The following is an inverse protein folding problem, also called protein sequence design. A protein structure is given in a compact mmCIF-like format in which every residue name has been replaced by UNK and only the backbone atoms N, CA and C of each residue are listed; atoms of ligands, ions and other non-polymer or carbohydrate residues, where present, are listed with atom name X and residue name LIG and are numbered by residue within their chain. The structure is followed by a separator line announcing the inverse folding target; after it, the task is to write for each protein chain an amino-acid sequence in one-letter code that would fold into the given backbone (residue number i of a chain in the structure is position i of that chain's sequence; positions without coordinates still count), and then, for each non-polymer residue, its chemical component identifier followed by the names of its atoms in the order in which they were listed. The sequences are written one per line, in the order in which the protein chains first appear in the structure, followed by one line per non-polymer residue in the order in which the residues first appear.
data_IF_107752293522
#
_entry.id   IF_107752293522
#
_cell.length_a   1.000
_cell.length_b   1.000
_cell.length_c   1.000
_cell.angle_alpha   90.00
_cell.angle_beta   90.00
_cell.angle_gamma   90.00
#
_symmetry.space_group_name_H-M   'P 1'
#
loop_
_entity.id
_entity.type
_entity.pdbx_description
1 polymer ?
#
# COMPACT_ATOMS: atom_id res chain seq x y z
N UNK A 1 9.33 51.55 -10.68
CA UNK A 1 8.90 50.89 -9.29
C UNK A 1 9.83 49.11 -8.53
N UNK A 2 10.54 48.79 -7.97
CA UNK A 2 11.54 49.75 -7.10
C UNK A 2 10.79 49.18 -5.77
N UNK A 3 11.42 48.39 -5.30
CA UNK A 3 11.32 47.25 -4.08
C UNK A 3 12.40 46.58 -4.38
N UNK A 4 12.95 45.85 -3.81
CA UNK A 4 14.49 46.51 -2.10
C UNK A 4 13.81 45.71 -0.53
N UNK A 5 14.67 45.54 -0.43
CA UNK A 5 14.54 44.81 1.04
C UNK A 5 13.89 43.90 1.81
N UNK A 6 13.95 43.07 3.02
CA UNK A 6 15.59 42.97 3.77
C UNK A 6 15.75 41.80 3.97
N UNK A 7 17.63 41.57 4.24
CA UNK A 7 18.02 40.31 4.77
C UNK A 7 17.75 40.11 6.43
N UNK A 8 17.72 39.19 6.72
CA UNK A 8 17.89 38.86 8.43
C UNK A 8 18.99 37.45 8.04
N UNK A 9 20.49 37.47 8.94
CA UNK A 9 21.02 35.88 8.97
C UNK A 9 20.83 36.07 10.49
N UNK A 10 21.08 34.96 11.26
CA UNK A 10 21.01 34.80 12.97
C UNK A 10 21.99 33.13 12.56
N UNK A 11 23.11 32.77 13.50
CA UNK A 11 23.85 31.27 13.77
C UNK A 11 24.46 31.46 15.33
N UNK A 12 23.58 30.01 15.53
CA UNK A 12 24.58 29.38 16.99
C UNK A 12 24.19 28.01 17.00
N UNK A 13 25.04 27.12 16.74
CA UNK A 13 26.39 26.88 17.17
C UNK A 13 26.12 25.92 19.02
N UNK A 14 26.89 25.05 18.66
CA UNK A 14 27.29 24.24 19.96
C UNK A 14 27.33 24.94 21.36
N UNK A 15 27.18 23.72 22.53
CA UNK A 15 27.70 22.71 22.96
C UNK A 15 26.91 21.95 23.68
N UNK A 16 27.34 20.05 24.14
CA UNK A 16 26.39 19.02 24.83
C UNK A 16 27.72 18.93 26.06
N UNK A 17 27.05 18.71 27.31
CA UNK A 17 27.10 18.04 29.13
C UNK A 17 25.89 17.64 29.06
N UNK A 18 25.67 16.66 30.25
CA UNK A 18 26.50 15.70 31.01
C UNK A 18 26.59 14.46 31.41
N UNK A 19 27.18 13.49 31.31
CA UNK A 19 26.59 11.98 31.54
C UNK A 19 25.92 12.07 33.36
N UNK A 20 25.19 11.41 33.71
CA UNK A 20 24.95 10.38 34.99
C UNK A 20 25.13 8.99 34.85
N UNK A 21 25.75 8.02 35.86
CA UNK A 21 25.37 6.84 36.34
C UNK A 21 23.91 6.65 37.02
N UNK A 22 23.42 5.30 37.27
CA UNK A 22 22.99 4.55 38.26
C UNK A 22 22.82 3.31 38.00
N UNK A 23 23.38 2.06 38.21
CA UNK A 23 23.06 0.69 39.21
C UNK A 23 21.68 0.21 38.87
N UNK A 24 22.08 -0.96 38.22
CA UNK A 24 21.11 -2.11 39.09
C UNK A 24 21.53 -2.81 40.04
N UNK A 25 20.40 -3.00 40.54
CA UNK A 25 20.80 -4.80 40.83
C UNK A 25 19.69 -5.92 40.87
N UNK A 26 19.28 -6.97 41.03
CA UNK A 26 19.20 -8.12 41.80
C UNK A 26 17.93 -8.05 42.68
N UNK A 27 16.89 -8.89 42.46
CA UNK A 27 16.85 -10.32 41.99
C UNK A 27 15.94 -11.06 42.29
N UNK A 28 15.94 -12.21 42.72
CA UNK A 28 14.70 -13.55 43.06
C UNK A 28 13.23 -13.43 42.94
N UNK A 29 12.32 -14.08 43.57
CA UNK A 29 12.68 -16.11 43.19
C UNK A 29 11.29 -16.63 43.06
N UNK A 30 11.25 -17.75 42.39
CA UNK A 30 10.55 -18.52 42.57
C UNK A 30 8.70 -18.38 43.37
N UNK A 31 7.97 -19.40 42.54
CA UNK A 31 7.22 -20.44 43.19
C UNK A 31 5.89 -20.47 44.24
N UNK A 32 4.74 -20.21 43.63
CA UNK A 32 3.86 -21.40 44.69
C UNK A 32 2.81 -21.99 43.10
N UNK A 33 2.04 -22.72 43.82
CA UNK A 33 0.87 -23.91 42.96
C UNK A 33 -0.31 -23.87 43.46
N UNK A 34 -1.17 -24.84 42.97
CA UNK A 34 -2.30 -25.08 43.08
C UNK A 34 -3.54 -23.89 42.31
N UNK A 35 -4.79 -24.34 42.41
CA UNK A 35 -5.16 -25.38 41.92
C UNK A 35 -6.84 -25.57 41.47
N UNK A 36 -7.05 -26.62 41.10
CA UNK A 36 -8.22 -27.18 40.16
C UNK A 36 -9.49 -27.61 41.20
N UNK A 37 -10.71 -27.29 40.64
CA UNK A 37 -12.16 -28.11 40.78
C UNK A 37 -12.99 -28.32 39.84
N UNK A 38 -13.57 -28.74 40.07
CA UNK A 38 -15.17 -29.11 38.79
C UNK A 38 -16.37 -29.00 39.34
N UNK A 39 -17.21 -28.10 38.53
CA UNK A 39 -18.48 -29.13 38.69
C UNK A 39 -19.52 -29.43 37.38
N UNK A 40 -20.39 -30.30 37.33
CA UNK A 40 -21.08 -31.32 36.81
C UNK A 40 -22.92 -30.88 36.79
N UNK A 41 -23.67 -30.59 36.37
CA UNK A 41 -25.06 -31.33 36.08
C UNK A 41 -25.57 -31.07 34.61
N UNK A 42 -25.91 -32.59 33.89
CA UNK A 42 -26.97 -33.29 34.01
C UNK A 42 -28.29 -33.39 33.28
N UNK A 43 -28.04 -34.20 32.23
CA UNK A 43 -29.41 -34.35 31.86
C UNK A 43 -31.04 -34.26 31.93
N UNK A 44 -31.78 -33.94 31.07
CA UNK A 44 -32.96 -35.17 30.36
C UNK A 44 -33.50 -35.21 28.83
N UNK A 45 -34.05 -36.31 28.74
CA UNK A 45 -34.70 -36.20 27.39
C UNK A 45 -36.23 -37.01 27.46
N UNK A 46 -37.27 -36.61 26.70
CA UNK A 46 -38.57 -36.76 26.85
C UNK A 46 -39.30 -36.67 25.16
N UNK A 47 -40.15 -37.18 24.78
CA UNK A 47 -40.41 -37.83 23.74
C UNK A 47 -41.53 -37.24 23.34
N UNK A 48 -42.00 -36.95 21.80
CA UNK A 48 -43.02 -37.75 20.63
C UNK A 48 -44.21 -38.08 20.93
N UNK A 49 -45.53 -37.63 20.41
CA UNK A 49 -45.83 -37.10 19.43
C UNK A 49 -46.62 -36.08 18.97
N UNK A 50 -47.72 -35.58 18.25
CA UNK A 50 -47.96 -36.13 17.02
C UNK A 50 -48.73 -35.09 15.79
N UNK A 51 -48.21 -35.62 14.26
CA UNK A 51 -49.09 -34.92 13.62
C UNK A 51 -50.54 -34.69 13.26
N UNK A 52 -51.18 -34.57 11.84
CA UNK A 52 -50.81 -33.26 10.90
C UNK A 52 -51.70 -32.30 9.93
N UNK A 53 -51.61 -31.71 9.18
CA UNK A 53 -51.51 -31.68 7.83
C UNK A 53 -51.28 -30.34 7.12
N UNK A 54 -51.29 -30.51 5.79
CA UNK A 54 -51.45 -29.51 4.49
C UNK A 54 -50.36 -28.61 4.41
N UNK A 55 -49.61 -28.49 3.25
CA UNK A 55 -48.81 -27.82 2.33
C UNK A 55 -50.15 -26.89 1.74
N UNK A 56 -49.43 -25.48 0.70
CA UNK A 56 -49.01 -25.47 -0.80
C UNK A 56 -48.03 -24.36 -0.57
N UNK A 57 -46.84 -24.32 -1.65
CA UNK A 57 -46.15 -23.25 -1.69
C UNK A 57 -46.68 -21.80 -1.92
N UNK A 58 -46.37 -20.78 -1.44
CA UNK A 58 -45.86 -19.54 -1.98
C UNK A 58 -44.61 -19.09 -1.77
N UNK A 59 -43.87 -18.19 -2.59
CA UNK A 59 -42.72 -18.01 -2.74
C UNK A 59 -41.96 -17.11 -1.88
N UNK A 60 -41.40 -17.12 -1.14
CA UNK A 60 -40.17 -16.35 -0.58
C UNK A 60 -39.80 -15.42 -1.43
N UNK A 61 -40.48 -13.83 -1.22
CA UNK A 61 -39.75 -12.51 -2.09
C UNK A 61 -38.68 -12.44 -0.82
N UNK A 62 -37.31 -13.07 -0.94
CA UNK A 62 -35.99 -12.67 -0.36
C UNK A 62 -36.41 -11.26 -1.30
N UNK A 63 -35.94 -10.12 -0.12
CA UNK A 63 -36.00 -8.70 -0.92
C UNK A 63 -34.73 -8.44 -1.23
N UNK A 64 -34.74 -8.58 -2.61
CA UNK A 64 -33.74 -7.69 -3.40
C UNK A 64 -32.94 -6.58 -2.87
N UNK A 65 -32.62 -6.42 -1.71
CA UNK A 65 -31.58 -5.38 -1.22
C UNK A 65 -30.17 -5.95 -2.13
N UNK A 66 -30.35 -4.93 -3.41
CA UNK A 66 -29.59 -4.62 -4.33
C UNK A 66 -28.46 -4.13 -3.26
N UNK A 67 -27.99 -4.33 -2.57
CA UNK A 67 -26.53 -4.19 -1.98
C UNK A 67 -25.32 -3.27 -2.96
N UNK A 68 -26.23 -2.32 -3.64
CA UNK A 68 -24.97 -1.52 -4.62
C UNK A 68 -23.60 -1.64 -4.29
N UNK A 69 -22.67 -2.48 -4.40
CA UNK A 69 -21.31 -1.91 -4.31
C UNK A 69 -21.19 -1.56 -5.35
N UNK A 70 -21.45 -0.17 -5.32
CA UNK A 70 -21.17 1.32 -6.10
C UNK A 70 -19.67 0.98 -6.88
N UNK A 71 -19.23 0.18 -8.00
CA UNK A 71 -17.95 0.34 -8.50
C UNK A 71 -17.57 1.16 -8.89
N UNK A 72 -16.38 1.90 -7.87
CA UNK A 72 -15.47 3.27 -8.10
C UNK A 72 -14.83 2.74 -9.29
N UNK A 73 -15.91 3.66 -10.27
CA UNK A 73 -15.10 3.03 -11.87
C UNK A 73 -12.96 3.81 -11.87
N UNK A 74 -12.57 2.71 -11.69
CA UNK A 74 -10.89 2.96 -11.66
C UNK A 74 -10.70 4.01 -12.69
N UNK A 75 -10.83 5.24 -12.53
CA UNK A 75 -10.14 6.25 -13.25
C UNK A 75 -9.09 6.28 -13.94
N UNK A 76 -8.83 6.67 -15.36
CA UNK A 76 -7.83 7.00 -15.77
C UNK A 76 -7.97 8.20 -16.11
N UNK A 77 -7.21 9.17 -15.86
CA UNK A 77 -6.91 10.35 -15.40
C UNK A 77 -7.08 11.00 -16.92
N UNK A 78 -6.39 10.28 -17.87
CA UNK A 78 -6.03 10.61 -18.96
C UNK A 78 -4.78 11.89 -18.73
N UNK A 79 -5.05 13.50 -19.19
CA UNK A 79 -4.36 14.27 -18.61
C UNK A 79 -4.51 14.91 -17.90
N UNK A 80 -3.64 15.02 -17.04
CA UNK A 80 -3.48 15.36 -15.43
C UNK A 80 -2.56 17.13 -15.81
N UNK A 81 -3.79 18.16 -14.91
CA UNK A 81 -3.12 19.51 -15.23
C UNK A 81 -1.79 19.76 -14.66
N UNK A 82 -0.66 20.19 -14.99
CA UNK A 82 0.39 20.77 -14.48
C UNK A 82 1.76 18.96 -14.77
N UNK A 83 1.47 18.50 -15.10
CA UNK A 83 2.29 17.54 -15.81
C UNK A 83 1.92 16.68 -16.99
N UNK A 84 3.13 16.13 -17.54
CA UNK A 84 2.95 15.27 -18.73
C UNK A 84 2.76 13.75 -18.34
N UNK A 85 3.32 13.08 -17.01
CA UNK A 85 3.68 11.97 -16.42
C UNK A 85 1.93 11.26 -16.82
N UNK A 86 1.79 9.86 -17.47
CA UNK A 86 0.14 9.13 -16.83
C UNK A 86 0.65 7.79 -16.10
N UNK A 87 -0.27 7.09 -16.19
CA UNK A 87 -0.37 5.73 -14.88
C UNK A 87 -0.13 4.36 -16.64
N UNK A 88 0.81 4.45 -16.98
CA UNK A 88 1.23 3.05 -17.79
C UNK A 88 0.00 1.93 -17.47
N UNK A 89 -0.32 1.28 -18.77
CA UNK A 89 -1.64 0.29 -18.43
C UNK A 89 -0.15 -1.43 -18.46
N UNK A 90 -0.86 -1.90 -18.18
CA UNK A 90 0.03 -3.55 -18.90
C UNK A 90 -0.63 -3.80 -20.09
N UNK A 91 0.22 -4.28 -20.91
CA UNK A 91 1.21 -4.96 -20.05
C UNK A 91 2.64 -4.37 -20.88
N UNK A 92 2.73 -2.93 -20.53
CA UNK A 92 3.56 -2.10 -21.13
C UNK A 92 4.76 -2.25 -20.06
N UNK A 93 5.92 -2.51 -21.27
CA UNK A 93 7.11 -3.15 -20.80
C UNK A 93 7.93 -2.34 -19.36
N UNK A 94 7.73 -1.54 -19.50
CA UNK A 94 8.34 -0.15 -18.19
C UNK A 94 8.04 -1.08 -16.76
N UNK A 95 6.55 -1.49 -17.01
CA UNK A 95 6.16 -1.97 -15.50
C UNK A 95 6.92 -3.70 -15.20
N UNK A 96 7.80 -4.33 -15.76
CA UNK A 96 8.47 -5.07 -15.67
C UNK A 96 9.87 -4.95 -15.96
N UNK A 97 10.89 -3.95 -16.31
CA UNK A 97 12.10 -3.41 -16.21
C UNK A 97 12.59 -3.51 -15.39
N UNK A 98 13.97 -3.57 -15.52
CA UNK A 98 14.68 -3.17 -14.32
C UNK A 98 14.63 -1.83 -14.22
N UNK A 99 14.80 -1.57 -12.50
CA UNK A 99 14.49 -0.11 -12.25
C UNK A 99 16.12 0.59 -11.25
N UNK A 100 16.75 1.34 -11.79
CA UNK A 100 17.61 1.71 -11.43
C UNK A 100 17.93 2.55 -9.81
N UNK A 101 18.98 1.94 -8.83
CA UNK A 101 19.23 3.15 -7.86
C UNK A 101 19.55 4.45 -7.98
N UNK A 102 18.67 5.73 -7.62
CA UNK A 102 18.71 7.28 -7.46
C UNK A 102 20.05 7.40 -6.75
N UNK A 103 21.73 7.79 -7.65
CA UNK A 103 22.50 8.53 -6.66
C UNK A 103 22.49 9.44 -5.74
N UNK A 104 22.89 9.53 -4.88
CA UNK A 104 22.25 10.63 -3.49
C UNK A 104 22.45 11.97 -3.77
N UNK A 105 24.11 12.09 -4.82
CA UNK A 105 23.79 13.36 -5.81
C UNK A 105 22.97 14.12 -5.82
N UNK A 106 22.25 13.38 -6.71
CA UNK A 106 20.83 13.78 -7.26
C UNK A 106 20.10 14.49 -6.75
N UNK A 107 19.82 14.08 -5.61
CA UNK A 107 18.92 14.50 -4.64
C UNK A 107 19.50 15.84 -3.99
N UNK A 108 20.20 16.38 -3.57
CA UNK A 108 20.88 17.77 -3.45
C UNK A 108 21.48 18.46 -4.11
N UNK A 109 21.88 18.59 -5.59
CA UNK A 109 22.59 19.34 -6.46
C UNK A 109 21.49 20.19 -7.00
N UNK A 110 21.95 21.15 -7.47
CA UNK A 110 21.35 22.32 -8.66
C UNK A 110 20.75 21.44 -9.79
N UNK A 111 19.45 21.34 -10.08
CA UNK A 111 18.89 20.57 -10.94
C UNK A 111 18.20 19.32 -10.24
N UNK A 112 18.20 19.27 -9.41
CA UNK A 112 17.27 18.07 -8.41
C UNK A 112 16.37 18.21 -8.81
N UNK A 113 15.77 17.13 -9.96
CA UNK A 113 14.23 16.85 -10.47
C UNK A 113 13.56 16.07 -10.06
N UNK A 114 14.23 15.01 -8.72
CA UNK A 114 13.85 13.99 -8.18
C UNK A 114 12.59 14.66 -7.50
N UNK A 115 12.57 16.13 -6.67
CA UNK A 115 11.36 16.45 -5.91
C UNK A 115 10.78 17.21 -6.92
N UNK A 116 10.96 17.28 -7.90
CA UNK A 116 9.44 17.39 -8.95
C UNK A 116 8.83 16.18 -9.79
N UNK A 117 9.59 15.36 -9.89
CA UNK A 117 9.30 13.97 -10.27
C UNK A 117 8.23 13.50 -9.27
N UNK A 118 8.80 13.66 -7.77
CA UNK A 118 7.47 12.96 -6.99
C UNK A 118 6.55 14.06 -6.77
N UNK A 119 6.22 14.92 -7.02
CA UNK A 119 4.88 16.12 -6.73
C UNK A 119 4.34 15.84 -8.22
N UNK A 120 5.16 15.53 -9.32
CA UNK A 120 4.01 15.58 -10.72
C UNK A 120 3.47 14.01 -10.08
N UNK A 121 4.29 13.12 -9.87
CA UNK A 121 4.34 11.63 -9.21
C UNK A 121 2.48 11.46 -8.52
N UNK A 122 2.53 12.33 -7.21
CA UNK A 122 1.30 12.50 -6.26
C UNK A 122 -0.22 13.47 -7.03
N UNK A 123 0.39 14.59 -7.97
CA UNK A 123 -0.32 14.75 -8.66
C UNK A 123 -1.24 13.80 -9.78
N UNK A 124 -0.33 12.84 -10.47
CA UNK A 124 -1.19 11.34 -11.15
C UNK A 124 -1.40 10.56 -10.24
N UNK A 125 -1.26 10.49 -8.92
CA UNK A 125 -1.41 8.94 -8.03
C UNK A 125 -2.80 9.92 -7.48
N UNK A 126 -3.29 11.36 -7.15
CA UNK A 126 -4.76 11.40 -6.49
C UNK A 126 -5.81 11.87 -7.85
N UNK A 127 -5.19 11.78 -8.71
CA UNK A 127 -6.07 11.94 -10.12
C UNK A 127 -6.78 10.81 -10.86
N UNK A 128 -5.93 9.65 -10.55
CA UNK A 128 -6.36 8.56 -10.53
C UNK A 128 -6.82 7.78 -9.37
N UNK A 129 -7.19 8.48 -8.64
CA UNK A 129 -7.99 8.39 -7.19
C UNK A 129 -6.89 7.31 -5.70
N UNK A 130 -5.47 6.77 -6.46
CA UNK A 130 -4.75 5.72 -5.96
C UNK A 130 -4.38 6.83 -4.66
N UNK A 131 -3.98 5.44 -3.66
CA UNK A 131 -3.46 5.85 -2.30
C UNK A 131 -1.30 5.27 -2.26
N UNK A 132 -1.17 5.09 -3.68
CA UNK A 132 0.59 5.08 -3.83
C UNK A 132 0.67 5.06 -5.21
N UNK A 133 2.13 4.95 -5.69
CA UNK A 133 2.19 5.10 -7.06
C UNK A 133 3.91 5.16 -7.33
N UNK A 134 4.54 4.06 -7.41
CA UNK A 134 5.83 4.00 -7.96
C UNK A 134 6.17 4.30 -9.77
N UNK A 135 7.45 4.85 -9.25
CA UNK A 135 8.02 5.65 -10.74
C UNK A 135 7.85 4.85 -12.10
N UNK A 136 8.22 3.82 -12.01
CA UNK A 136 7.87 2.83 -12.98
C UNK A 136 6.54 2.69 -13.75
N UNK A 137 5.40 2.91 -12.81
CA UNK A 137 4.45 2.97 -13.57
C UNK A 137 3.97 4.41 -14.59
N UNK A 138 5.16 5.10 -14.47
CA UNK A 138 4.45 6.24 -14.93
C UNK A 138 6.34 6.82 -15.75
N UNK A 139 7.02 5.47 -16.16
CA UNK A 139 7.67 5.24 -17.41
C UNK A 139 8.92 5.53 -16.70
N UNK A 140 9.36 5.79 -15.47
CA UNK A 140 10.51 6.08 -14.77
C UNK A 140 11.21 4.96 -13.96
N UNK A 141 12.19 4.08 -14.82
CA UNK A 141 12.72 2.79 -14.11
C UNK A 141 13.41 3.23 -13.49
N UNK A 142 13.42 4.26 -11.89
CA UNK A 142 14.17 3.98 -11.23
C UNK A 142 13.57 3.75 -9.45
N UNK A 143 14.78 3.71 -8.72
CA UNK A 143 13.87 2.94 -7.51
C UNK A 143 13.39 4.12 -6.48
N UNK A 144 12.29 4.81 -7.23
CA UNK A 144 11.30 6.06 -6.43
C UNK A 144 9.81 5.76 -6.29
N UNK A 145 9.25 5.77 -5.29
CA UNK A 145 7.96 5.76 -4.75
C UNK A 145 7.08 6.66 -4.11
N UNK A 146 5.91 7.39 -4.44
CA UNK A 146 5.32 7.87 -3.40
C UNK A 146 3.82 7.52 -2.52
N UNK A 147 3.29 7.53 -1.54
CA UNK A 147 2.18 7.35 -1.16
C UNK A 147 1.41 8.35 -0.09
N UNK A 148 0.30 8.52 0.15
CA UNK A 148 -0.44 8.74 1.24
C UNK A 148 -1.37 7.83 1.25
N UNK A 149 -1.60 7.31 2.51
CA UNK A 149 -2.88 6.01 2.91
C UNK A 149 -3.98 6.38 2.57
N UNK A 150 -4.13 7.62 2.62
CA UNK A 150 -5.54 8.45 2.67
C UNK A 150 -6.33 8.88 1.02
N UNK A 151 -4.92 8.95 -0.12
CA UNK A 151 -5.91 8.70 -1.30
C UNK A 151 -6.15 10.04 -1.25
N UNK A 152 -6.14 11.34 -0.92
CA UNK A 152 -6.51 12.86 -0.59
C UNK A 152 -5.48 13.72 -0.22
N UNK A 153 -5.39 15.19 -1.23
CA UNK A 153 -4.55 15.63 -1.83
C UNK A 153 -4.33 16.68 -0.15
N UNK A 154 -5.66 16.92 0.12
CA UNK A 154 -6.44 17.39 2.09
C UNK A 154 -5.37 17.10 2.81
N UNK A 155 -4.76 15.85 2.68
CA UNK A 155 -4.14 15.20 3.67
C UNK A 155 -2.36 15.18 3.64
N UNK A 156 -2.49 16.29 2.79
CA UNK A 156 -0.70 16.51 2.50
C UNK A 156 0.26 15.97 3.40
N UNK A 157 -0.07 16.26 4.74
CA UNK A 157 0.82 16.20 5.62
C UNK A 157 1.44 14.80 5.86
N UNK A 158 0.47 13.55 4.77
CA UNK A 158 0.99 12.08 5.09
C UNK A 158 1.16 11.85 3.38
N UNK A 159 1.82 12.66 2.82
CA UNK A 159 2.73 12.85 1.67
C UNK A 159 3.81 11.69 2.47
N UNK A 160 4.58 10.66 1.72
CA UNK A 160 5.78 10.58 2.28
C UNK A 160 6.00 9.69 0.68
N UNK A 161 7.37 10.54 -0.07
CA UNK A 161 8.15 9.84 -0.89
C UNK A 161 9.71 9.28 -0.35
N UNK A 162 9.63 7.66 -1.13
CA UNK A 162 10.81 7.04 -0.74
C UNK A 162 11.61 7.03 -2.12
N UNK A 163 13.00 7.22 -1.66
CA UNK A 163 13.92 6.78 -2.40
C UNK A 163 14.66 5.54 -2.15
N UNK A 164 15.22 4.30 -3.24
CA UNK A 164 16.16 3.36 -3.12
C UNK A 164 15.30 2.39 -1.70
N UNK A 165 13.84 2.53 -1.25
CA UNK A 165 13.72 1.64 -0.66
C UNK A 165 14.11 0.34 -0.03
N UNK A 166 14.15 -0.17 0.51
CA UNK A 166 14.61 -1.96 0.81
C UNK A 166 13.57 -2.20 1.90
N UNK A 167 13.12 -3.64 1.93
CA UNK A 167 12.38 -4.23 2.50
C UNK A 167 14.04 -4.92 3.88
N UNK A 168 13.97 -4.77 5.21
CA UNK A 168 15.02 -5.44 5.86
C UNK A 168 14.39 -6.43 6.29
N UNK A 169 13.18 -6.61 6.82
CA UNK A 169 12.30 -7.16 7.77
C UNK A 169 10.92 -7.74 6.74
N UNK A 170 10.33 -8.88 7.28
CA UNK A 170 8.86 -8.96 7.24
C UNK A 170 8.56 -9.83 8.36
N UNK A 171 7.29 -10.17 8.15
CA UNK A 171 6.58 -10.11 9.85
C UNK A 171 6.11 -11.64 8.92
N UNK A 172 6.23 -12.90 10.26
CA UNK A 172 5.80 -14.32 9.60
C UNK A 172 4.23 -14.50 9.98
N UNK A 173 3.39 -13.58 10.44
CA UNK A 173 2.45 -13.17 10.44
C UNK A 173 1.08 -12.53 9.19
N UNK A 174 0.77 -12.70 8.65
CA UNK A 174 0.16 -12.62 7.06
C UNK A 174 -1.30 -11.82 6.85
N UNK A 175 -1.67 -10.86 6.19
CA UNK A 175 -3.04 -10.59 5.88
C UNK A 175 -3.77 -11.15 4.38
N UNK A 176 -4.49 -11.07 3.91
CA UNK A 176 -5.03 -11.54 2.53
C UNK A 176 -6.69 -10.25 2.99
N UNK A 177 -6.20 -9.46 1.83
CA UNK A 177 -7.17 -8.10 1.52
C UNK A 177 -6.99 -8.39 -0.33
N UNK A 178 -8.12 -7.63 -0.48
CA UNK A 178 -8.28 -7.74 -1.90
C UNK A 178 -7.78 -5.91 -2.68
N UNK A 179 -6.54 -6.48 -3.45
CA UNK A 179 -5.67 -5.43 -3.67
C UNK A 179 -6.83 -5.14 -5.23
N UNK A 180 -6.27 -4.24 -5.98
CA UNK A 180 -6.43 -3.40 -7.28
C UNK A 180 -4.97 -2.73 -7.32
N UNK A 181 -5.34 -2.14 -8.98
CA UNK A 181 -3.74 -1.56 -9.31
C UNK A 181 -3.67 -0.43 -10.39
N UNK A 182 -3.67 0.69 -10.50
CA UNK A 182 -3.68 1.90 -11.02
C UNK A 182 -3.24 1.45 -13.15
N UNK A 183 -2.16 0.81 -12.94
CA UNK A 183 -1.90 -0.25 -14.11
C UNK A 183 -2.55 -1.55 -14.51
N UNK A 184 -3.64 -1.53 -13.70
CA UNK A 184 -4.27 -2.66 -13.89
C UNK A 184 -5.59 -2.47 -14.19
N UNK A 185 -6.30 -1.91 -14.77
CA UNK A 185 -8.13 -1.09 -14.36
C UNK A 185 -9.22 -2.26 -14.55
N UNK A 186 -10.25 -1.79 -13.43
CA UNK A 186 -10.45 -3.26 -13.23
C UNK A 186 -10.05 -4.57 -12.68
N UNK A 187 -9.24 -4.67 -12.85
CA UNK A 187 -8.48 -6.06 -12.68
C UNK A 187 -8.21 -6.01 -10.88
N UNK A 188 -8.84 -7.29 -10.16
CA UNK A 188 -8.82 -6.99 -8.54
C UNK A 188 -8.45 -8.59 -8.37
N UNK A 189 -8.10 -8.90 -7.09
CA UNK A 189 -7.40 -10.44 -6.46
C UNK A 189 -6.92 -9.77 -5.30
N UNK A 190 -7.25 -11.59 -4.52
CA UNK A 190 -6.76 -11.51 -3.03
C UNK A 190 -5.46 -11.58 -2.96
N UNK A 191 -4.47 -10.72 -2.35
CA UNK A 191 -3.30 -10.82 -2.22
C UNK A 191 -2.77 -10.71 -0.77
N UNK A 192 -2.03 -11.74 -0.57
CA UNK A 192 -1.21 -12.38 0.38
C UNK A 192 -0.03 -11.37 1.11
N UNK A 193 0.01 -10.60 2.03
CA UNK A 193 0.97 -9.87 2.51
C UNK A 193 1.52 -10.00 4.28
N UNK A 194 2.56 -9.68 4.27
CA UNK A 194 2.84 -9.20 5.42
C UNK A 194 2.29 -8.10 6.37
N UNK A 195 1.71 -8.93 8.02
CA UNK A 195 1.03 -7.66 8.04
C UNK A 195 1.69 -6.37 9.22
N UNK A 196 3.03 -6.64 8.85
CA UNK A 196 4.24 -5.81 9.19
C UNK A 196 5.66 -5.46 8.38
N UNK A 197 5.86 -4.43 8.17
CA UNK A 197 6.99 -4.52 7.21
C UNK A 197 8.62 -3.98 8.30
N UNK A 198 9.40 -3.69 8.26
CA UNK A 198 10.70 -3.17 8.86
C UNK A 198 11.47 -2.36 7.14
N UNK A 199 11.81 -1.07 6.85
CA UNK A 199 12.39 -0.69 5.86
C UNK A 199 13.48 -0.01 6.51
N UNK A 200 14.30 0.43 5.39
CA UNK A 200 15.71 1.49 4.76
C UNK A 200 15.21 2.00 3.41
N UNK A 201 14.83 3.18 4.01
CA UNK A 201 15.07 4.01 2.71
C UNK A 201 15.69 5.78 2.85
N UNK A 202 16.21 6.30 1.57
CA UNK A 202 16.23 8.06 2.14
C UNK A 202 14.72 8.84 1.48
N UNK A 203 14.86 9.94 1.83
CA UNK A 203 13.98 11.16 1.69
C UNK A 203 14.80 11.96 0.89
N UNK A 204 13.57 12.86 0.32
CA UNK A 204 14.30 14.00 -0.45
C UNK A 204 15.30 15.16 -0.26
N UNK A 205 15.98 14.93 0.76
CA UNK A 205 16.82 15.59 1.66
C UNK A 205 18.23 14.69 1.37
N UNK A 206 18.75 13.42 0.70
CA UNK A 206 19.38 12.43 1.05
C UNK A 206 19.20 11.96 2.36
N UNK A 207 18.78 12.25 3.14
CA UNK A 207 18.54 11.46 4.74
C UNK A 207 18.24 10.21 4.52
N UNK A 208 19.23 9.07 4.96
CA UNK A 208 18.76 7.95 5.42
C UNK A 208 17.88 7.36 6.51
N UNK A 209 16.64 6.90 6.13
CA UNK A 209 15.94 6.43 7.29
C UNK A 209 15.49 4.62 7.96
N UNK A 210 14.70 4.79 9.10
CA UNK A 210 14.10 3.26 9.02
C UNK A 210 12.83 3.66 9.79
N UNK A 211 11.87 3.10 9.12
CA UNK A 211 10.01 2.89 9.60
C UNK A 211 10.22 1.10 9.67
N UNK A 212 9.00 0.94 10.73
CA UNK A 212 8.01 -0.21 10.92
C UNK A 212 7.08 -0.01 10.61
N UNK A 213 6.82 -0.58 9.55
CA UNK A 213 5.17 -0.34 9.07
C UNK A 213 4.25 -1.37 9.80
N UNK A 214 2.99 -1.26 9.44
CA UNK A 214 1.68 -2.25 9.93
C UNK A 214 0.64 -1.83 9.04
N UNK A 215 -0.28 -3.05 9.05
CA UNK A 215 -1.31 -2.72 8.27
C UNK A 215 -1.31 -2.41 6.80
N UNK A 216 -2.54 -1.12 7.21
CA UNK A 216 -2.68 -0.39 5.21
C UNK A 216 -1.43 -0.11 4.67
N UNK A 217 -0.67 0.64 5.71
CA UNK A 217 0.47 1.34 4.81
C UNK A 217 1.92 0.03 4.53
N UNK A 218 1.70 -0.88 5.40
CA UNK A 218 2.44 -1.95 4.73
C UNK A 218 2.09 -2.52 3.61
N UNK A 219 1.09 -2.75 3.21
CA UNK A 219 0.26 -2.84 2.23
C UNK A 219 0.32 -2.26 1.04
N UNK A 220 0.35 -1.16 1.16
CA UNK A 220 0.87 -0.07 0.44
C UNK A 220 2.26 -0.17 0.13
N UNK A 221 2.76 -0.03 1.10
CA UNK A 221 4.74 -0.11 0.68
C UNK A 221 4.93 -1.82 -0.44
N UNK A 222 4.25 -2.86 0.07
CA UNK A 222 4.75 -4.04 -0.36
C UNK A 222 3.86 -3.80 -1.88
N UNK A 223 3.39 -3.18 -1.89
CA UNK A 223 2.60 -3.19 -3.31
C UNK A 223 3.33 -1.98 -4.03
N UNK A 224 3.61 -0.88 -3.74
CA UNK A 224 4.76 -0.29 -4.41
C UNK A 224 6.14 -0.47 -4.22
N UNK A 225 6.60 -1.48 -4.06
CA UNK A 225 7.76 -2.26 -4.03
C UNK A 225 8.10 -3.19 -4.60
N UNK A 226 6.71 -3.84 -4.81
CA UNK A 226 6.60 -5.32 -5.90
C UNK A 226 7.40 -4.31 -7.41
N UNK A 227 6.65 -2.96 -7.67
CA UNK A 227 7.04 -2.63 -9.20
C UNK A 227 8.09 -1.57 -8.89
N UNK A 228 8.77 -1.27 -7.78
CA UNK A 228 10.19 -1.51 -8.12
C UNK A 228 11.34 -2.55 -8.12
N UNK A 229 10.48 -3.48 -7.91
CA UNK A 229 11.28 -4.85 -8.07
C UNK A 229 11.03 -5.56 -9.41
N UNK A 230 10.02 -5.00 -10.09
CA UNK A 230 9.59 -5.47 -11.89
C UNK A 230 8.92 -6.58 -11.64
N UNK A 231 8.13 -6.36 -10.29
CA UNK A 231 7.20 -7.51 -9.87
C UNK A 231 5.52 -6.40 -10.36
N UNK A 232 4.94 -7.46 -10.67
CA UNK A 232 3.41 -6.60 -10.67
C UNK A 232 2.63 -7.60 -9.83
N UNK A 233 0.93 -7.17 -9.08
CA UNK A 233 0.24 -7.84 -8.63
C UNK A 233 -0.67 -9.39 -8.82
N UNK A 234 -0.53 -9.52 -10.10
CA UNK A 234 -0.82 -10.62 -10.81
C UNK A 234 0.11 -12.08 -10.76
N UNK A 235 1.41 -11.38 -10.24
CA UNK A 235 2.08 -12.46 -9.79
C UNK A 235 2.08 -13.34 -8.54
N UNK A 236 1.49 -12.19 -7.79
CA UNK A 236 0.83 -12.74 -6.10
C UNK A 236 -0.35 -13.52 -6.10
N UNK A 237 -1.35 -13.46 -7.14
CA UNK A 237 -2.65 -14.22 -7.20
C UNK A 237 -2.56 -15.56 -6.99
N UNK A 238 -3.46 -16.22 -6.44
CA UNK A 238 -3.70 -17.52 -6.37
C UNK A 238 -4.35 -18.04 -7.58
N UNK A 239 -3.72 -19.24 -7.58
CA UNK A 239 -4.36 -20.30 -9.08
C UNK A 239 -5.37 -19.43 -9.61
N UNK A 240 -6.36 -19.52 -8.53
CA UNK A 240 -8.12 -19.40 -8.75
C UNK A 240 -8.47 -17.47 -9.28
N UNK A 241 -7.47 -17.03 -8.21
CA UNK A 241 -7.44 -15.42 -8.47
C UNK A 241 -7.01 -15.42 -10.02
N UNK A 242 -5.85 -15.90 -10.17
CA UNK A 242 -5.30 -15.57 -11.68
C UNK A 242 -6.43 -16.17 -12.98
N UNK A 243 -7.25 -17.54 -12.23
CA UNK A 243 -8.66 -18.07 -13.79
C UNK A 243 -10.02 -17.13 -13.62
N UNK A 244 -10.00 -16.29 -12.47
CA UNK A 244 -10.74 -15.51 -11.94
C UNK A 244 -10.49 -13.97 -12.91
N UNK A 245 -9.43 -13.14 -12.69
CA UNK A 245 -8.70 -12.40 -13.47
C UNK A 245 -8.33 -12.59 -14.61
N UNK A 246 -7.92 -13.41 -15.23
CA UNK A 246 -7.74 -13.88 -16.88
C UNK A 246 -8.42 -13.22 -17.95
N UNK A 247 -10.09 -13.25 -18.09
CA UNK A 247 -10.51 -12.58 -19.13
C UNK A 247 -10.08 -11.18 -18.68
N UNK A 248 -9.94 -10.87 -18.04
CA UNK A 248 -9.93 -8.78 -17.69
C UNK A 248 -8.69 -8.79 -18.12
N UNK A 249 -7.68 -9.29 -18.14
CA UNK A 249 -5.99 -9.52 -17.97
C UNK A 249 -6.05 -9.47 -19.60
N UNK A 250 -6.69 -10.61 -20.70
CA UNK A 250 -6.82 -10.49 -22.02
C UNK A 250 -7.16 -9.36 -22.90
N UNK A 251 -8.69 -8.78 -21.81
CA UNK A 251 -8.69 -7.37 -22.19
C UNK A 251 -7.60 -6.36 -22.45
N UNK A 252 -7.15 -6.03 -21.27
CA UNK A 252 -5.81 -5.10 -21.18
C UNK A 252 -4.59 -5.54 -22.52
N UNK A 253 -4.39 -7.01 -22.01
CA UNK A 253 -3.33 -7.31 -23.28
C UNK A 253 -3.53 -7.22 -25.05
N UNK A 254 -4.65 -6.92 -25.03
CA UNK A 254 -5.29 -6.67 -26.23
C UNK A 254 -5.61 -5.20 -26.48
N UNK A 255 -6.09 -4.61 -25.95
CA UNK A 255 -5.96 -3.31 -25.43
C UNK A 255 -4.53 -2.30 -25.34
N UNK A 256 -3.92 -2.78 -24.72
CA UNK A 256 -2.47 -2.18 -24.73
C UNK A 256 -1.05 -2.47 -25.03
N UNK A 257 -1.15 -4.18 -25.39
CA UNK A 257 0.25 -4.94 -25.75
C UNK A 257 0.88 -4.25 -27.34
N UNK A 258 1.26 -5.09 -27.95
CA UNK A 258 2.25 -5.07 -29.53
C UNK A 258 0.70 -5.38 -30.11
N UNK A 259 0.97 -3.65 -31.13
CA UNK A 259 -0.54 -3.62 -31.60
C UNK A 259 -2.01 -2.54 -31.14
N UNK A 260 -1.79 -2.53 -29.81
CA UNK A 260 -2.80 -1.77 -28.91
C UNK A 260 -2.65 -0.65 -29.52
N UNK A 261 -3.89 0.05 -28.81
CA UNK A 261 -3.40 1.83 -28.68
C UNK A 261 -3.70 2.53 -27.30
N UNK A 262 -2.59 3.13 -26.81
CA UNK A 262 -1.63 3.63 -25.99
C UNK A 262 -2.92 4.81 -25.57
#
# INVERSE_FOLDING_TARGET
MTALYSMIRHTAAFAPLVRHHASSPSSCMTVSTFGATTTTTTTRHFSRPSSPLASPSITSRISSLLFSSSIEEEIDPGIVAGTDLRVLKYPHPSLRAPNAEIPLEELTGPGCEISKIAKEMFLVMYAAKGVGLAAPQVGINKQLMVYNEYGDPKQWMHETVMINPKIVEFSDATDVENEGCLSFPEVRGDIVRSKWIKIEAYNLKGKKFKKKFKGWEARIFQHEYDHLEGKVFIDRLTEDGRKESQPKLNELIDKFGEGGTL
#
